data_IF_375765438549
#
_entry.id   IF_375765438549
#
_cell.length_a   1.000
_cell.length_b   1.000
_cell.length_c   1.000
_cell.angle_alpha   90.00
_cell.angle_beta   90.00
_cell.angle_gamma   90.00
#
_symmetry.space_group_name_H-M   'P 1'
#
loop_
_entity.id
_entity.type
_entity.pdbx_description
1 polymer ?
2 water ?
#
# COMPACT_ATOMS: atom_id res chain seq x y z
N UNK A 1 12.93 -5.87 0.41
CA UNK A 1 12.11 -4.87 -0.36
C UNK A 1 11.61 -3.78 0.58
N UNK A 2 11.92 -2.52 0.27
CA UNK A 2 11.47 -1.41 1.09
C UNK A 2 10.15 -0.88 0.48
N UNK A 3 9.18 -0.59 1.34
CA UNK A 3 7.90 -0.12 0.87
C UNK A 3 7.50 1.08 1.73
N UNK A 4 6.83 2.05 1.12
CA UNK A 4 6.15 3.08 1.93
C UNK A 4 5.06 2.41 2.71
N UNK A 5 4.75 3.01 3.84
CA UNK A 5 3.75 2.44 4.74
C UNK A 5 3.03 3.48 5.59
N UNK A 6 1.73 3.29 5.69
CA UNK A 6 0.85 4.14 6.53
C UNK A 6 -0.56 3.59 6.47
N UNK A 7 -1.30 3.90 7.52
CA UNK A 7 -2.72 3.54 7.64
C UNK A 7 -3.48 4.75 7.15
N UNK A 8 -4.78 4.79 7.34
CA UNK A 8 -5.51 5.97 6.88
C UNK A 8 -5.14 7.19 7.71
N UNK A 9 -4.78 6.95 8.97
CA UNK A 9 -4.42 8.06 9.88
C UNK A 9 -2.92 8.15 10.23
N UNK A 10 -2.22 7.02 10.44
CA UNK A 10 -0.80 7.05 10.82
C UNK A 10 0.01 7.83 9.78
N UNK A 11 1.26 8.07 10.17
CA UNK A 11 2.25 8.81 9.36
C UNK A 11 2.91 7.91 8.33
N UNK A 12 3.26 8.53 7.20
CA UNK A 12 3.93 7.83 6.07
C UNK A 12 5.43 7.66 6.34
N UNK A 13 5.82 6.42 6.47
CA UNK A 13 7.21 6.06 6.63
C UNK A 13 7.65 5.09 5.54
N UNK A 14 8.80 4.81 5.52
CA UNK A 14 9.55 3.83 4.72
C UNK A 14 9.98 2.65 5.62
N UNK A 15 9.54 1.44 5.26
CA UNK A 15 9.93 0.21 6.01
C UNK A 15 10.51 -0.82 5.12
N UNK A 16 11.13 -1.75 5.76
CA UNK A 16 11.65 -2.89 5.09
C UNK A 16 10.55 -3.91 5.35
N UNK A 17 10.45 -4.89 4.56
CA UNK A 17 9.38 -5.84 4.73
C UNK A 17 9.92 -7.25 4.78
N UNK A 18 10.39 -7.66 5.99
CA UNK A 18 10.96 -8.99 6.12
C UNK A 18 10.03 -10.07 5.70
N UNK A 19 10.50 -10.91 4.80
CA UNK A 19 9.70 -12.03 4.35
C UNK A 19 8.65 -11.69 3.28
N UNK A 20 8.56 -10.43 2.83
CA UNK A 20 7.58 -10.11 1.77
C UNK A 20 8.32 -9.66 0.53
N UNK A 21 7.70 -9.85 -0.60
CA UNK A 21 8.30 -9.43 -1.86
C UNK A 21 7.50 -8.29 -2.48
N UNK A 22 6.30 -8.06 -2.01
CA UNK A 22 5.47 -7.01 -2.60
C UNK A 22 5.25 -5.82 -1.68
N UNK A 23 4.91 -4.70 -2.29
CA UNK A 23 4.43 -3.51 -1.56
C UNK A 23 3.01 -3.29 -2.08
N UNK A 24 2.15 -2.65 -1.30
CA UNK A 24 0.79 -2.36 -1.78
C UNK A 24 0.41 -0.90 -1.57
N UNK A 25 -0.55 -0.53 -2.38
CA UNK A 25 -1.21 0.78 -2.35
C UNK A 25 -2.69 0.43 -2.49
N UNK A 26 -3.44 0.79 -1.43
CA UNK A 26 -4.92 0.74 -1.46
C UNK A 26 -5.48 2.11 -1.81
N UNK A 27 -6.43 2.20 -2.68
CA UNK A 27 -7.07 3.48 -3.05
C UNK A 27 -8.57 3.39 -3.11
N UNK A 28 -9.19 4.56 -3.01
CA UNK A 28 -10.65 4.61 -3.18
C UNK A 28 -11.00 4.44 -4.66
N UNK A 29 -11.81 3.48 -4.96
CA UNK A 29 -12.23 3.21 -6.35
C UNK A 29 -13.21 4.33 -6.79
N UNK A 30 -14.07 4.76 -5.87
CA UNK A 30 -15.05 5.85 -6.12
C UNK A 30 -14.55 7.19 -5.61
N UNK A 31 -14.97 8.35 -6.29
CA UNK A 31 -14.42 9.73 -5.95
C UNK A 31 -14.74 9.91 -4.47
N UNK A 32 -14.28 11.16 -4.10
CA UNK A 32 -12.82 11.24 -4.03
C UNK A 32 -12.18 9.95 -3.96
N UNK A 33 -11.28 10.12 -5.09
CA UNK A 33 -10.32 9.07 -5.42
C UNK A 33 -8.99 9.43 -4.77
N UNK A 34 -8.60 8.64 -3.82
CA UNK A 34 -7.38 8.91 -3.09
C UNK A 34 -6.83 7.64 -2.46
N UNK A 35 -5.57 7.71 -2.10
CA UNK A 35 -4.88 6.58 -1.46
C UNK A 35 -5.27 6.50 0.02
N UNK A 36 -5.69 5.34 0.43
CA UNK A 36 -6.10 5.11 1.83
C UNK A 36 -5.04 4.40 2.68
N UNK A 37 -4.11 3.73 2.04
CA UNK A 37 -3.10 2.98 2.80
C UNK A 37 -2.01 2.48 1.89
N UNK A 38 -0.85 2.26 2.46
CA UNK A 38 0.35 1.71 1.81
C UNK A 38 1.08 0.78 2.79
N UNK A 39 1.67 -0.28 2.32
CA UNK A 39 2.37 -1.17 3.27
C UNK A 39 3.06 -2.32 2.55
N UNK A 40 3.52 -3.22 3.37
CA UNK A 40 4.21 -4.45 2.98
C UNK A 40 3.19 -5.47 2.51
N UNK A 41 3.51 -6.33 1.50
CA UNK A 41 2.64 -7.48 1.19
C UNK A 41 1.59 -7.07 0.15
N UNK A 42 0.64 -7.96 -0.04
CA UNK A 42 -0.49 -7.78 -0.97
C UNK A 42 -1.71 -8.34 -0.26
N UNK A 43 -2.37 -7.54 0.58
CA UNK A 43 -3.52 -8.00 1.35
C UNK A 43 -4.72 -8.20 0.51
N UNK A 44 -5.70 -8.89 1.05
CA UNK A 44 -6.97 -9.00 0.35
C UNK A 44 -7.76 -7.78 0.77
N UNK A 45 -8.48 -7.21 -0.03
CA UNK A 45 -9.09 -5.90 0.20
C UNK A 45 -10.63 -6.01 0.12
N UNK A 46 -11.31 -5.22 0.97
CA UNK A 46 -12.78 -5.19 1.00
C UNK A 46 -13.26 -4.44 -0.22
N UNK A 47 -14.53 -4.39 -0.47
CA UNK A 47 -15.15 -3.71 -1.60
C UNK A 47 -14.99 -2.20 -1.57
N UNK A 48 -14.98 -1.54 -2.73
CA UNK A 48 -14.76 -0.12 -2.85
C UNK A 48 -13.27 0.24 -2.92
N UNK A 49 -12.40 -0.76 -2.78
CA UNK A 49 -10.95 -0.43 -2.85
C UNK A 49 -10.27 -0.92 -4.12
N UNK A 50 -9.48 -0.09 -4.76
CA UNK A 50 -8.54 -0.44 -5.84
C UNK A 50 -7.19 -0.74 -5.15
N UNK A 51 -6.69 -1.93 -5.37
CA UNK A 51 -5.45 -2.53 -4.80
C UNK A 51 -4.38 -2.61 -5.89
N UNK A 52 -3.26 -2.03 -5.63
CA UNK A 52 -2.11 -2.22 -6.53
C UNK A 52 -0.98 -2.88 -5.74
N UNK A 53 -0.40 -3.94 -6.27
CA UNK A 53 0.74 -4.60 -5.64
C UNK A 53 1.93 -4.64 -6.58
N UNK A 54 3.06 -4.20 -6.05
CA UNK A 54 4.28 -4.14 -6.90
C UNK A 54 5.44 -4.81 -6.16
N UNK A 55 6.54 -5.04 -6.86
CA UNK A 55 7.68 -5.79 -6.39
C UNK A 55 9.03 -5.10 -6.35
N UNK A 56 9.20 -3.83 -6.67
CA UNK A 56 10.55 -3.24 -6.55
C UNK A 56 10.55 -2.24 -5.39
N UNK A 57 11.73 -1.91 -4.84
CA UNK A 57 11.76 -1.01 -3.71
C UNK A 57 11.01 0.28 -3.97
N UNK A 58 10.31 0.75 -2.93
CA UNK A 58 9.65 2.03 -3.06
C UNK A 58 8.68 2.07 -4.23
N UNK A 59 8.19 0.93 -4.69
CA UNK A 59 7.28 1.06 -5.86
C UNK A 59 5.92 1.57 -5.48
N UNK A 60 5.51 1.60 -4.19
CA UNK A 60 4.13 1.94 -3.91
C UNK A 60 3.84 3.38 -3.59
N UNK A 61 4.69 4.26 -4.10
CA UNK A 61 4.43 5.70 -3.93
C UNK A 61 3.32 6.12 -4.88
#
# INVERSE_FOLDING_TARGET
>A
TMCYSHTTTSRAILTNCPGETNCYKKSRRHPPKMVLGRGCGCPTVAPGIKLNCCTTDKCNY
#
